data_IF_676107255053
#
_entry.id   IF_676107255053
#
_cell.length_a   1.000
_cell.length_b   1.000
_cell.length_c   1.000
_cell.angle_alpha   90.00
_cell.angle_beta   90.00
_cell.angle_gamma   90.00
#
_symmetry.space_group_name_H-M   'P 1'
#
loop_
_entity.id
_entity.type
_entity.pdbx_description
1 polymer ?
#
# COMPACT_ATOMS: atom_id res chain seq x y z
N UNK A 1 13.65 60.04 16.02
CA UNK A 1 14.35 58.08 16.39
C UNK A 1 13.45 57.19 17.14
N UNK A 2 12.44 57.10 17.10
CA UNK A 2 11.53 55.96 17.43
C UNK A 2 10.69 54.75 16.25
N UNK A 3 11.00 54.93 15.05
CA UNK A 3 9.94 53.95 14.07
C UNK A 3 11.11 53.02 13.90
N UNK A 4 11.89 53.41 13.74
CA UNK A 4 12.82 52.27 13.41
C UNK A 4 13.37 50.68 14.19
N UNK A 5 13.05 51.45 15.22
CA UNK A 5 13.73 50.28 16.69
C UNK A 5 12.16 49.73 16.62
N UNK A 6 11.03 50.08 16.56
CA UNK A 6 9.49 48.95 16.64
C UNK A 6 9.56 48.47 15.66
N UNK A 7 9.72 48.79 13.84
CA UNK A 7 9.89 48.00 13.12
C UNK A 7 11.31 46.70 12.88
N UNK A 8 12.02 47.14 13.75
CA UNK A 8 13.53 45.86 13.78
C UNK A 8 12.59 45.00 15.02
N UNK A 9 12.06 45.30 15.97
CA UNK A 9 11.16 44.27 17.04
C UNK A 9 10.31 43.71 16.42
N UNK A 10 9.49 44.29 15.92
CA UNK A 10 8.12 43.21 15.21
C UNK A 10 8.33 42.22 14.12
N UNK A 11 9.71 42.81 13.23
CA UNK A 11 10.19 41.54 12.16
C UNK A 11 10.70 40.82 12.74
N UNK A 12 11.62 40.88 14.12
CA UNK A 12 12.38 39.68 14.95
C UNK A 12 11.24 38.76 15.79
N UNK A 13 10.23 39.40 16.45
CA UNK A 13 8.78 38.53 16.51
C UNK A 13 8.34 37.69 15.73
N UNK A 14 8.58 37.86 14.14
CA UNK A 14 7.60 37.37 12.64
C UNK A 14 8.06 36.59 13.05
N UNK A 15 9.81 36.59 13.02
CA UNK A 15 10.88 35.27 12.51
C UNK A 15 10.67 34.15 13.16
N UNK A 16 10.48 34.50 15.20
CA UNK A 16 10.32 33.26 15.66
C UNK A 16 9.02 33.03 15.56
N UNK A 17 7.67 33.47 15.37
CA UNK A 17 6.46 32.90 15.20
C UNK A 17 6.34 32.39 14.38
N UNK A 18 6.77 32.31 12.71
CA UNK A 18 6.29 31.91 11.35
C UNK A 18 7.32 30.75 11.30
N UNK A 19 9.13 31.44 11.53
CA UNK A 19 9.79 30.18 10.45
C UNK A 19 11.01 29.91 11.85
N UNK A 20 11.29 30.10 12.98
CA UNK A 20 12.48 30.00 13.27
C UNK A 20 12.48 28.77 14.52
N UNK A 21 11.64 28.34 14.64
CA UNK A 21 11.58 26.61 15.18
C UNK A 21 11.81 25.82 14.91
N UNK A 22 11.27 25.68 13.36
CA UNK A 22 11.31 24.67 12.39
C UNK A 22 12.54 24.39 12.20
N UNK A 23 13.85 24.89 12.28
CA UNK A 23 15.49 24.77 12.28
C UNK A 23 15.71 23.89 13.32
N UNK A 24 15.33 24.41 14.43
CA UNK A 24 16.03 23.99 15.36
C UNK A 24 15.11 22.19 16.07
N UNK A 25 14.06 22.27 15.56
CA UNK A 25 13.44 21.10 15.51
C UNK A 25 13.51 20.02 14.29
N UNK A 26 13.96 20.61 13.11
CA UNK A 26 13.96 20.27 11.93
C UNK A 26 15.06 18.65 11.95
N UNK A 27 16.33 18.58 13.18
CA UNK A 27 16.89 17.65 12.95
C UNK A 27 16.36 16.53 13.42
N UNK A 28 15.26 16.80 14.49
CA UNK A 28 14.75 15.71 15.12
C UNK A 28 13.33 15.06 14.34
N UNK A 29 12.95 16.23 14.17
CA UNK A 29 11.72 15.77 12.86
C UNK A 29 12.13 15.02 11.44
N UNK A 30 13.52 15.47 11.10
CA UNK A 30 14.41 14.80 9.70
C UNK A 30 14.48 13.48 10.47
N UNK A 31 15.20 13.55 11.80
CA UNK A 31 15.78 12.10 12.17
C UNK A 31 14.48 11.21 12.69
N UNK A 32 13.33 11.66 12.92
CA UNK A 32 12.21 11.16 13.50
C UNK A 32 11.53 10.14 12.04
N UNK A 33 11.50 11.14 10.99
CA UNK A 33 10.58 10.95 9.44
C UNK A 33 12.04 9.93 8.97
N UNK A 34 13.41 10.13 9.61
CA UNK A 34 14.21 9.28 9.05
C UNK A 34 14.17 8.05 9.57
N UNK A 35 13.98 8.08 10.96
CA UNK A 35 13.40 6.50 11.49
C UNK A 35 12.36 6.10 10.83
N UNK A 36 11.50 6.61 11.14
CA UNK A 36 10.08 6.30 10.14
C UNK A 36 10.47 5.57 8.91
N UNK A 37 11.26 6.67 8.41
CA UNK A 37 11.65 5.72 6.59
C UNK A 37 13.01 4.83 6.58
N UNK A 38 13.34 4.82 7.61
CA UNK A 38 14.99 4.09 7.15
C UNK A 38 15.42 2.82 8.61
N UNK A 39 14.52 2.53 9.71
CA UNK A 39 14.64 1.88 10.30
C UNK A 39 13.44 0.96 11.01
N UNK A 40 12.46 -0.29 9.83
CA UNK A 40 12.46 -1.39 10.49
C UNK A 40 12.53 -1.69 11.81
N UNK A 41 11.59 -0.91 12.67
CA UNK A 41 10.63 -1.42 13.62
C UNK A 41 10.43 -3.09 13.41
N UNK A 42 10.45 -4.13 14.34
CA UNK A 42 9.66 -5.25 14.18
C UNK A 42 8.18 -5.04 14.07
N UNK A 43 7.41 -4.12 14.67
CA UNK A 43 6.39 -3.58 14.53
C UNK A 43 6.12 -3.73 13.15
N UNK A 44 6.83 -2.76 12.45
CA UNK A 44 6.86 -1.82 10.71
C UNK A 44 7.05 -3.08 9.93
N UNK A 45 8.01 -4.65 10.30
CA UNK A 45 8.45 -5.07 9.86
C UNK A 45 6.68 -6.59 9.39
N UNK A 46 6.20 -6.49 10.76
CA UNK A 46 4.78 -7.47 11.08
C UNK A 46 4.03 -6.75 10.22
N UNK A 47 3.80 -5.29 10.44
CA UNK A 47 2.55 -4.76 9.76
C UNK A 47 2.46 -4.97 8.10
N UNK A 48 3.84 -4.67 7.86
CA UNK A 48 4.06 -5.06 6.09
C UNK A 48 3.60 -6.06 5.61
N UNK A 49 3.94 -7.18 6.07
CA UNK A 49 4.00 -8.61 6.51
C UNK A 49 2.24 -8.75 6.13
N UNK A 50 1.83 -8.81 7.11
CA UNK A 50 0.54 -8.41 7.48
C UNK A 50 -0.46 -8.07 6.22
N UNK A 51 -0.04 -6.51 6.08
CA UNK A 51 -0.57 -6.15 5.24
C UNK A 51 -0.53 -6.98 3.16
N UNK A 52 0.75 -7.51 3.01
CA UNK A 52 1.02 -7.97 2.06
C UNK A 52 0.80 -9.54 1.93
N UNK A 53 0.71 -9.92 2.75
CA UNK A 53 -0.10 -11.08 3.30
C UNK A 53 -1.66 -11.40 3.09
N UNK A 54 -2.36 -10.14 3.43
CA UNK A 54 -3.97 -9.92 2.94
C UNK A 54 -4.16 -9.66 1.51
N UNK A 55 -3.16 -8.79 1.29
CA UNK A 55 -3.19 -8.57 0.31
C UNK A 55 -3.55 -9.49 -0.80
N UNK A 56 -2.31 -10.60 -0.95
CA UNK A 56 -1.94 -11.95 -1.63
C UNK A 56 -3.71 -12.93 -1.27
N UNK A 57 -3.94 -12.78 0.01
CA UNK A 57 -4.85 -13.44 0.16
C UNK A 57 -6.36 -13.28 -0.22
N UNK A 58 -6.52 -12.03 -0.49
CA UNK A 58 -7.17 -11.06 -1.52
C UNK A 58 -7.85 -11.78 -2.83
N UNK A 59 -6.60 -11.85 -3.30
CA UNK A 59 -5.93 -12.09 -4.71
C UNK A 59 -6.61 -13.34 -4.78
N UNK A 60 -6.35 -14.92 -4.15
CA UNK A 60 -6.15 -16.25 -3.66
C UNK A 60 -8.26 -16.50 -3.47
N UNK A 61 -8.53 -15.87 -2.80
CA UNK A 61 -9.92 -15.75 -2.25
C UNK A 61 -10.84 -15.16 -3.56
N UNK A 62 -10.65 -14.46 -4.57
CA UNK A 62 -11.26 -13.92 -5.71
C UNK A 62 -10.86 -15.08 -6.34
N UNK A 63 -9.85 -15.79 -6.79
CA UNK A 63 -9.50 -16.94 -7.35
C UNK A 63 -9.84 -18.18 -7.23
N UNK A 64 -10.28 -18.65 -5.91
CA UNK A 64 -10.82 -19.35 -5.33
C UNK A 64 -12.87 -19.54 -5.83
N UNK A 65 -13.11 -18.03 -5.36
CA UNK A 65 -14.62 -17.59 -6.05
C UNK A 65 -14.80 -17.80 -7.72
N UNK A 66 -13.59 -17.46 -8.69
CA UNK A 66 -13.76 -17.95 -9.88
C UNK A 66 -13.99 -19.63 -10.35
N UNK A 67 -13.37 -19.90 -9.87
CA UNK A 67 -12.61 -21.24 -9.95
C UNK A 67 -14.56 -21.95 -9.40
N UNK A 68 -14.64 -22.09 -8.41
CA UNK A 68 -15.60 -22.62 -8.49
C UNK A 68 -17.10 -21.66 -9.32
N UNK A 69 -17.45 -20.87 -9.27
CA UNK A 69 -17.96 -20.03 -10.14
C UNK A 69 -17.76 -21.09 -11.89
N UNK A 70 -16.64 -20.94 -12.50
CA UNK A 70 -16.24 -22.16 -13.62
C UNK A 70 -17.08 -23.44 -13.28
N UNK A 71 -16.45 -23.84 -12.20
CA UNK A 71 -16.75 -25.33 -11.97
C UNK A 71 -18.30 -25.33 -12.21
N UNK A 72 -19.19 -24.64 -11.50
CA UNK A 72 -20.17 -24.44 -11.47
C UNK A 72 -21.32 -24.37 -12.91
N UNK A 73 -20.49 -23.21 -13.86
CA UNK A 73 -20.69 -23.15 -15.28
C UNK A 73 -20.87 -24.12 -15.77
N UNK A 74 -19.89 -25.16 -15.68
CA UNK A 74 -19.74 -26.64 -16.58
C UNK A 74 -21.50 -27.43 -16.22
N UNK A 75 -22.19 -27.62 -15.37
CA UNK A 75 -23.29 -27.84 -15.07
C UNK A 75 -24.65 -27.58 -15.42
N UNK A 76 -24.19 -25.92 -15.41
CA UNK A 76 -25.60 -25.13 -15.32
C UNK A 76 -26.29 -24.94 -16.19
N UNK A 77 -27.28 -24.57 -16.69
CA UNK A 77 -28.18 -24.47 -17.28
C UNK A 77 -27.95 -23.07 -18.24
N UNK A 78 -28.73 -22.76 -19.28
CA UNK A 78 -28.18 -22.02 -20.25
C UNK A 78 -28.20 -20.24 -19.69
N UNK A 79 -29.74 -19.87 -18.60
CA UNK A 79 -29.94 -19.06 -18.18
C UNK A 79 -28.96 -18.97 -17.13
N UNK A 80 -28.26 -19.72 -16.51
CA UNK A 80 -27.52 -19.37 -15.28
C UNK A 80 -26.23 -19.59 -15.45
N UNK A 81 -25.75 -19.95 -16.43
CA UNK A 81 -24.37 -19.59 -17.25
C UNK A 81 -24.60 -18.16 -17.72
N UNK A 82 -25.50 -17.63 -18.49
CA UNK A 82 -25.16 -16.11 -18.58
C UNK A 82 -24.90 -15.13 -17.51
N UNK A 83 -25.96 -15.64 -16.32
CA UNK A 83 -25.51 -14.94 -15.08
C UNK A 83 -24.12 -15.05 -14.61
N UNK A 84 -23.74 -16.10 -14.57
CA UNK A 84 -22.22 -16.69 -14.37
C UNK A 84 -20.77 -16.17 -14.67
N UNK A 85 -21.54 -15.84 -16.32
CA UNK A 85 -20.43 -15.48 -17.25
C UNK A 85 -20.14 -13.83 -16.92
N UNK A 86 -21.59 -13.33 -16.04
CA UNK A 86 -21.45 -11.76 -15.70
C UNK A 86 -20.50 -11.76 -14.42
N UNK A 87 -20.59 -12.55 -13.63
CA UNK A 87 -19.87 -12.26 -12.26
C UNK A 87 -18.46 -13.06 -12.62
N UNK A 88 -18.21 -13.59 -13.55
CA UNK A 88 -16.87 -14.27 -13.45
C UNK A 88 -16.09 -12.89 -14.35
N UNK A 89 -16.96 -12.44 -15.23
CA UNK A 89 -15.78 -11.01 -15.85
C UNK A 89 -16.03 -10.10 -14.90
N UNK A 90 -16.65 -10.26 -13.81
CA UNK A 90 -16.32 -8.94 -12.59
C UNK A 90 -15.68 -9.23 -12.07
N UNK A 91 -15.45 -10.45 -11.41
CA UNK A 91 -14.39 -11.25 -10.54
C UNK A 91 -13.04 -11.14 -11.20
N UNK A 92 -12.88 -11.51 -12.99
CA UNK A 92 -11.49 -11.14 -13.35
C UNK A 92 -11.01 -9.96 -13.15
N UNK A 93 -12.29 -9.25 -13.61
CA UNK A 93 -11.59 -7.49 -13.18
C UNK A 93 -10.62 -7.38 -11.97
N UNK A 94 -11.81 -7.33 -11.01
CA UNK A 94 -11.21 -7.47 -9.24
C UNK A 94 -10.11 -7.96 -9.16
N UNK A 95 -10.05 -9.40 -9.63
CA UNK A 95 -8.45 -10.26 -9.15
C UNK A 95 -7.46 -9.05 -10.03
N UNK A 96 -7.46 -8.45 -10.86
CA UNK A 96 -6.97 -8.02 -11.57
C UNK A 96 -6.36 -6.82 -11.03
N UNK A 97 -7.56 -5.95 -10.32
CA UNK A 97 -7.04 -4.43 -9.52
C UNK A 97 -6.48 -5.14 -8.32
N UNK A 98 -6.88 -6.28 -7.40
CA UNK A 98 -5.80 -6.84 -6.03
C UNK A 98 -4.18 -7.04 -6.75
N UNK A 99 -4.10 -7.52 -7.54
CA UNK A 99 -2.51 -7.65 -7.99
C UNK A 99 -2.25 -6.67 -8.82
N UNK A 100 -3.01 -5.29 -8.88
CA UNK A 100 -2.28 -4.64 -9.75
C UNK A 100 -1.73 -4.12 -7.96
N UNK A 101 -3.00 -3.55 -7.15
CA UNK A 101 -2.41 -3.15 -5.62
C UNK A 101 -1.82 -3.96 -4.86
N UNK A 102 -1.69 -4.91 -4.89
CA UNK A 102 0.07 -5.72 -5.04
C UNK A 102 0.75 -5.05 -4.68
N UNK A 103 0.77 -5.04 -6.37
CA UNK A 103 2.33 -4.62 -7.00
C UNK A 103 2.68 -3.27 -6.91
N UNK A 104 1.70 -2.40 -6.54
CA UNK A 104 1.69 -1.01 -6.46
C UNK A 104 2.46 -1.00 -5.13
N UNK A 105 2.29 -1.50 -4.11
CA UNK A 105 2.21 -1.61 -2.57
C UNK A 105 4.12 -2.35 -2.82
N UNK A 106 4.36 -3.47 -3.32
CA UNK A 106 5.93 -3.84 -3.34
C UNK A 106 6.90 -2.96 -4.31
N UNK A 107 5.97 -2.10 -5.26
CA UNK A 107 7.07 -1.20 -5.81
C UNK A 107 7.35 -0.16 -4.88
N UNK A 108 6.92 -0.07 -3.54
CA UNK A 108 7.20 1.17 -2.86
C UNK A 108 8.77 1.32 -2.48
N UNK A 109 10.05 1.74 -2.52
CA UNK A 109 10.90 1.84 -2.19
C UNK A 109 11.46 1.53 -0.72
N UNK A 110 10.91 2.40 0.46
CA UNK A 110 10.58 1.53 1.68
C UNK A 110 10.27 0.72 2.24
N UNK A 111 9.24 -0.44 1.29
CA UNK A 111 8.80 -1.49 1.30
C UNK A 111 9.36 -2.83 0.92
N UNK A 112 11.25 -2.46 0.36
CA UNK A 112 11.79 -3.13 -0.69
C UNK A 112 12.45 -4.08 0.47
N UNK A 113 12.53 -3.65 1.54
CA UNK A 113 13.57 -4.49 2.78
C UNK A 113 12.29 -6.05 3.29
N UNK A 114 10.87 -6.17 2.41
CA UNK A 114 10.18 -7.15 2.47
C UNK A 114 9.51 -8.51 1.74
N UNK A 115 10.77 -8.17 0.90
CA UNK A 115 11.27 -8.93 -0.59
C UNK A 115 11.56 -10.10 0.03
N UNK A 116 12.10 -10.15 1.21
CA UNK A 116 13.43 -10.98 1.35
C UNK A 116 12.85 -12.16 2.36
N UNK A 117 11.68 -12.90 2.35
CA UNK A 117 11.47 -14.15 3.06
C UNK A 117 10.60 -15.15 2.77
N UNK A 118 9.04 -14.40 2.16
CA UNK A 118 8.13 -15.45 2.20
C UNK A 118 7.14 -15.04 1.21
N UNK A 119 7.06 -13.68 0.28
CA UNK A 119 5.88 -12.93 -0.42
C UNK A 119 6.56 -12.58 -1.90
N UNK A 120 6.01 -13.27 -2.77
CA UNK A 120 6.36 -12.91 -4.03
C UNK A 120 6.46 -11.58 -4.13
N UNK A 121 7.99 -10.88 -5.03
CA UNK A 121 8.18 -9.41 -5.05
C UNK A 121 7.28 -9.45 -6.30
N UNK A 122 6.21 -9.52 -7.25
CA UNK A 122 5.67 -9.40 -7.66
C UNK A 122 4.06 -10.33 -7.94
N UNK A 123 3.47 -10.45 -8.39
CA UNK A 123 2.15 -10.98 -8.85
C UNK A 123 1.62 -10.81 -10.39
N UNK A 124 1.99 -12.06 -11.03
CA UNK A 124 1.40 -11.58 -12.41
C UNK A 124 0.13 -12.17 -12.83
N UNK A 125 -0.31 -10.42 -13.67
CA UNK A 125 -2.34 -10.74 -13.56
C UNK A 125 -2.73 -11.51 -14.66
N UNK A 126 -1.69 -12.36 -15.62
CA UNK A 126 -2.07 -13.50 -16.26
C UNK A 126 -1.90 -14.91 -15.55
N UNK A 127 -1.38 -14.88 -14.26
CA UNK A 127 -1.22 -16.45 -13.47
C UNK A 127 -2.64 -16.22 -12.99
N UNK A 128 -3.23 -18.04 -13.12
CA UNK A 128 -4.31 -18.32 -12.84
C UNK A 128 -4.43 -18.94 -11.14
N UNK A 129 -2.76 -19.03 -10.98
CA UNK A 129 -3.28 -19.55 -9.59
C UNK A 129 -1.74 -18.49 -8.59
N UNK A 130 -2.39 -17.42 -7.89
CA UNK A 130 -1.76 -17.09 -7.15
C UNK A 130 -0.83 -17.71 -6.11
N UNK A 131 0.59 -17.92 -5.76
CA UNK A 131 0.95 -18.49 -4.31
C UNK A 131 1.49 -17.45 -3.39
N UNK A 132 0.66 -17.50 -2.58
CA UNK A 132 1.45 -16.59 -1.48
C UNK A 132 2.00 -17.34 -0.22
N UNK A 133 3.55 -16.98 -0.10
CA UNK A 133 4.14 -17.97 0.84
C UNK A 133 4.05 -19.51 0.60
N UNK A 134 4.75 -19.91 1.26
CA UNK A 134 4.83 -21.61 0.86
C UNK A 134 3.78 -22.11 1.89
#
# INVERSE_FOLDING_TARGET
>A
MGGIAVLAAVGLVATLVFGGVGWLTAPFRGEADKRERTEGSGAFRIATYEEFFGLCTAVQTKEGTIKALEEERGTATASRRARIDTSLTALKSSRAEAVHEYNSRAAQEHRSAFKDRDLPPRLDVNDTATRCAP
#
